data_IF_494974272563
#
_entry.id   IF_494974272563
#
_cell.length_a   1.000
_cell.length_b   1.000
_cell.length_c   1.000
_cell.angle_alpha   90.00
_cell.angle_beta   90.00
_cell.angle_gamma   90.00
#
_symmetry.space_group_name_H-M   'P 1'
#
loop_
_entity.id
_entity.type
_entity.pdbx_description
1 polymer ?
#
# COMPACT_ATOMS: atom_id res chain seq x y z
N UNK A 1 -5.24 15.13 0.04
CA UNK A 1 -4.70 15.52 -0.63
C UNK A 1 -3.22 14.19 0.11
N UNK A 2 -3.31 14.71 1.34
CA UNK A 2 -1.71 13.88 2.22
C UNK A 2 -1.60 12.35 1.59
N UNK A 3 -3.01 11.47 2.03
CA UNK A 3 -3.48 9.76 1.57
C UNK A 3 -3.08 9.72 -0.02
N UNK A 4 -3.44 10.70 -0.95
CA UNK A 4 -3.20 10.40 -2.20
C UNK A 4 -1.70 10.48 -2.46
N UNK A 5 -0.93 11.66 -1.78
CA UNK A 5 0.61 11.59 -2.73
C UNK A 5 1.30 10.71 -1.47
N UNK A 6 0.53 10.27 -0.46
CA UNK A 6 1.60 9.03 0.26
C UNK A 6 1.43 7.80 -0.59
N UNK A 7 0.56 7.35 -1.34
CA UNK A 7 0.67 6.51 -2.16
C UNK A 7 1.18 6.04 -3.30
N UNK A 8 1.11 7.82 -4.13
CA UNK A 8 1.63 8.04 -5.28
C UNK A 8 3.48 7.51 -5.00
N UNK A 9 3.66 8.05 -3.72
CA UNK A 9 5.04 8.25 -3.47
C UNK A 9 5.50 6.95 -3.10
N UNK A 10 4.49 5.85 -2.51
CA UNK A 10 5.09 4.52 -2.63
C UNK A 10 4.93 3.58 -3.83
N UNK A 11 4.15 4.11 -4.63
CA UNK A 11 4.26 3.31 -6.21
C UNK A 11 5.35 4.04 -7.22
N UNK A 12 5.57 5.39 -6.99
CA UNK A 12 6.48 5.64 -8.08
C UNK A 12 7.94 6.70 -7.60
N UNK A 13 7.82 7.39 -6.41
CA UNK A 13 8.66 8.55 -5.94
C UNK A 13 9.63 7.76 -4.92
N UNK A 14 9.27 6.25 -4.67
CA UNK A 14 9.67 5.46 -3.83
C UNK A 14 11.01 4.55 -4.49
N UNK A 15 12.38 4.82 -3.81
CA UNK A 15 13.51 3.72 -4.17
C UNK A 15 13.05 2.33 -4.80
N UNK A 16 12.42 1.30 -4.08
CA UNK A 16 11.28 0.60 -4.37
C UNK A 16 9.79 0.51 -4.62
N UNK A 17 9.57 0.29 -5.29
CA UNK A 17 7.82 -0.04 -5.72
C UNK A 17 7.59 -0.39 -4.49
N UNK A 18 6.45 0.19 -3.33
CA UNK A 18 5.72 -1.08 -2.37
C UNK A 18 4.08 -0.64 -2.42
N UNK A 19 3.59 -1.58 -2.92
CA UNK A 19 2.07 -1.89 -3.03
C UNK A 19 1.67 -1.73 -1.59
N UNK A 20 1.13 -1.33 -0.68
CA UNK A 20 0.66 -1.11 0.34
C UNK A 20 -0.29 -2.65 0.73
N UNK A 21 -1.07 -2.74 -0.01
CA UNK A 21 -2.34 -3.99 0.13
C UNK A 21 -3.43 -3.96 1.06
N UNK A 22 -3.36 -2.63 1.95
CA UNK A 22 -4.61 -2.76 2.91
C UNK A 22 -4.86 -1.10 3.13
N UNK A 23 -5.26 -0.44 2.46
CA UNK A 23 -5.59 1.01 2.41
C UNK A 23 -6.67 1.20 2.92
N UNK A 24 -7.16 1.69 3.84
CA UNK A 24 -8.62 1.77 4.79
C UNK A 24 -8.40 2.87 5.76
N UNK A 25 -9.96 3.06 6.01
CA UNK A 25 -9.52 4.57 7.01
C UNK A 25 -9.09 4.11 8.58
N UNK A 26 -9.14 2.86 8.69
CA UNK A 26 -8.47 2.50 9.94
C UNK A 26 -6.74 2.42 10.18
N UNK A 27 -6.22 2.68 8.52
CA UNK A 27 -5.00 2.82 8.57
C UNK A 27 -4.49 4.33 8.30
N UNK A 28 -5.07 5.13 8.61
CA UNK A 28 -4.92 6.54 7.99
C UNK A 28 -4.79 7.21 9.51
N UNK A 29 -3.53 7.46 9.73
CA UNK A 29 -3.57 8.49 11.22
C UNK A 29 -3.85 9.83 11.16
N UNK A 30 -4.22 10.54 11.68
CA UNK A 30 -4.38 11.88 11.82
C UNK A 30 -3.34 13.02 12.99
N UNK A 31 -2.51 13.52 12.36
CA UNK A 31 -2.13 14.38 13.64
C UNK A 31 -2.70 15.50 14.12
N UNK A 32 -2.33 16.46 14.94
CA UNK A 32 -2.73 17.70 15.57
C UNK A 32 -2.73 18.87 14.31
N UNK A 33 -2.50 18.52 13.10
CA UNK A 33 -2.87 19.45 12.09
C UNK A 33 -3.57 19.07 10.70
N UNK A 34 -4.45 17.92 11.26
CA UNK A 34 -5.51 17.25 10.28
C UNK A 34 -4.47 16.44 9.58
N UNK A 35 -3.43 16.32 9.66
CA UNK A 35 -2.18 15.98 8.30
C UNK A 35 -2.74 14.33 8.17
N UNK A 36 -3.43 13.96 7.03
CA UNK A 36 -3.25 12.31 6.95
C UNK A 36 -1.93 11.16 7.19
N UNK A 37 -1.59 10.41 7.82
CA UNK A 37 -0.62 9.83 7.60
C UNK A 37 -0.93 8.23 7.37
N UNK A 38 -0.37 7.85 6.29
CA UNK A 38 -0.32 6.16 5.81
C UNK A 38 0.47 5.42 6.77
N UNK A 39 -0.48 3.90 7.70
CA UNK A 39 0.32 3.23 8.25
C UNK A 39 -0.34 2.00 8.19
N UNK A 40 0.67 1.22 8.60
CA UNK A 40 0.41 -0.27 8.80
C UNK A 40 0.98 -0.72 7.19
N UNK A 41 2.11 -1.16 7.30
CA UNK A 41 2.75 -1.92 5.78
C UNK A 41 2.97 -3.26 6.35
N UNK A 42 2.29 -3.73 7.12
CA UNK A 42 2.76 -5.36 7.51
C UNK A 42 2.02 -6.40 6.35
N UNK A 43 1.70 -6.02 5.70
CA UNK A 43 1.50 -7.18 4.09
C UNK A 43 1.65 -6.06 2.83
N UNK A 44 2.78 -4.83 3.12
CA UNK A 44 2.54 -4.43 2.12
C UNK A 44 3.66 -5.79 1.32
N UNK A 45 3.68 -5.45 -0.19
CA UNK A 45 4.33 -6.13 -1.41
C UNK A 45 5.76 -4.82 -1.62
N UNK A 46 6.50 -5.61 -2.01
CA UNK A 46 7.43 -4.64 -2.83
C UNK A 46 8.12 -5.51 -4.26
N UNK A 47 7.50 -4.45 -4.78
CA UNK A 47 7.53 -4.63 -6.34
C UNK A 47 8.48 -4.18 -7.37
N UNK A 48 9.45 -4.86 -8.07
CA UNK A 48 10.71 -4.08 -8.99
C UNK A 48 11.54 -5.13 -8.46
N UNK A 49 11.85 -6.24 -7.85
CA UNK A 49 13.19 -7.13 -7.63
C UNK A 49 12.81 -8.57 -8.34
N UNK A 50 11.69 -8.52 -8.57
CA UNK A 50 11.24 -10.05 -9.20
C UNK A 50 10.34 -9.92 -10.47
N UNK A 51 11.07 -10.42 -12.18
CA UNK A 51 10.51 -10.62 -12.86
C UNK A 51 8.96 -10.75 -13.02
N UNK A 52 8.60 -10.05 -13.31
CA UNK A 52 6.67 -9.89 -14.00
C UNK A 52 6.62 -11.57 -14.15
N UNK A 53 7.22 -12.58 -14.09
CA UNK A 53 6.55 -13.97 -14.83
C UNK A 53 6.90 -14.76 -13.06
N UNK A 54 6.82 -14.35 -12.29
CA UNK A 54 6.90 -15.21 -10.83
C UNK A 54 6.10 -14.70 -9.88
N UNK A 55 5.04 -13.98 -10.23
CA UNK A 55 3.91 -13.63 -9.93
C UNK A 55 2.44 -14.85 -9.97
N UNK A 56 3.63 -16.46 -9.94
CA UNK A 56 2.42 -17.24 -10.48
C UNK A 56 2.07 -18.06 -8.91
N UNK A 57 0.87 -18.13 -8.49
CA UNK A 57 0.20 -18.77 -7.60
C UNK A 57 0.17 -18.57 -6.32
N UNK A 58 0.49 -17.65 -5.50
CA UNK A 58 -0.01 -18.00 -4.26
C UNK A 58 0.56 -16.40 -3.32
N UNK A 59 -0.15 -15.53 -4.41
CA UNK A 59 -1.26 -14.08 -3.58
C UNK A 59 -2.28 -14.32 -3.04
N UNK A 60 -1.60 -15.04 -1.62
CA UNK A 60 -2.55 -15.00 -0.31
C UNK A 60 -3.72 -14.04 -0.24
N UNK A 61 -4.84 -13.46 -0.76
CA UNK A 61 -5.69 -12.35 -0.67
C UNK A 61 -5.38 -11.61 0.82
N UNK A 62 -4.71 -10.65 0.02
CA UNK A 62 -4.30 -9.47 1.25
C UNK A 62 -4.67 -8.47 1.30
N UNK A 63 -5.49 -7.92 2.54
CA UNK A 63 -5.92 -7.12 2.52
C UNK A 63 -7.12 -6.91 3.47
N UNK A 64 -7.92 -5.90 3.71
CA UNK A 64 -9.68 -5.98 4.49
C UNK A 64 -10.84 -6.20 3.56
N UNK A 65 -11.42 -6.78 3.76
CA UNK A 65 -12.72 -6.94 2.97
C UNK A 65 -13.58 -5.88 3.12
N UNK A 66 -13.84 -5.76 1.31
CA UNK A 66 -15.06 -4.29 1.12
C UNK A 66 -13.67 -2.98 1.10
N UNK A 67 -12.22 -3.24 1.03
CA UNK A 67 -11.26 -2.95 0.65
C UNK A 67 -10.39 -3.25 -0.67
N UNK A 68 -10.50 -4.97 -0.65
CA UNK A 68 -9.86 -5.75 -1.69
C UNK A 68 -10.40 -5.15 -2.96
N UNK A 69 -9.60 -4.96 -4.05
CA UNK A 69 -9.46 -5.08 -5.57
C UNK A 69 -10.53 -6.08 -6.54
N UNK A 70 -11.75 -6.18 -7.32
CA UNK A 70 -12.15 -7.29 -7.70
C UNK A 70 -11.02 -8.04 -8.25
#
# INVERSE_FOLDING_TARGET
SDVAHAVEYLHHDSPVQVVHCDIKPGNILLDEDMTGHVTDLGIASLTGTISSDSLSSTLALNGSTGYIAP
#
